data_IF_386347638277
#
_entry.id   IF_386347638277
#
_cell.length_a   1.000
_cell.length_b   1.000
_cell.length_c   1.000
_cell.angle_alpha   90.00
_cell.angle_beta   90.00
_cell.angle_gamma   90.00
#
_symmetry.space_group_name_H-M   'P 1'
#
loop_
_entity.id
_entity.type
_entity.pdbx_description
1 polymer ?
#
# COMPACT_ATOMS: atom_id res chain seq x y z
N UNK A 1 -51.52 -35.25 1.77
CA UNK A 1 -50.64 -34.20 0.50
C UNK A 1 -49.52 -34.35 0.82
N UNK A 2 -48.59 -35.32 0.05
CA UNK A 2 -47.45 -35.97 0.14
C UNK A 2 -46.41 -34.84 -0.51
N UNK A 3 -45.38 -34.26 0.12
CA UNK A 3 -44.64 -32.93 -0.52
C UNK A 3 -42.96 -34.51 -0.88
N UNK A 4 -42.97 -34.68 -2.26
CA UNK A 4 -41.76 -34.85 -2.75
C UNK A 4 -40.34 -34.65 -2.36
N UNK A 5 -39.26 -35.83 -2.06
CA UNK A 5 -38.27 -35.57 -1.90
C UNK A 5 -37.32 -35.40 -3.15
N UNK A 6 -36.68 -34.52 -4.07
CA UNK A 6 -35.83 -34.66 -5.02
C UNK A 6 -34.33 -34.89 -4.61
N UNK A 7 -33.87 -35.75 -5.46
CA UNK A 7 -32.51 -36.50 -5.42
C UNK A 7 -31.79 -35.71 -5.96
N UNK A 8 -30.54 -34.97 -5.97
CA UNK A 8 -29.73 -34.31 -6.76
C UNK A 8 -28.75 -35.44 -7.14
N UNK A 9 -28.12 -35.74 -8.23
CA UNK A 9 -27.27 -36.44 -8.57
C UNK A 9 -25.85 -35.37 -8.79
N UNK A 10 -24.81 -35.99 -7.95
CA UNK A 10 -23.40 -35.39 -8.28
C UNK A 10 -22.43 -35.71 -9.46
N UNK A 11 -21.74 -34.78 -10.39
CA UNK A 11 -20.99 -35.55 -11.34
C UNK A 11 -19.82 -35.45 -10.85
N UNK A 12 -19.32 -36.86 -10.90
CA UNK A 12 -17.88 -37.18 -10.96
C UNK A 12 -16.83 -36.99 -12.29
N UNK A 13 -15.81 -35.99 -11.55
CA UNK A 13 -14.76 -35.75 -12.85
C UNK A 13 -14.26 -36.95 -13.80
N UNK A 14 -14.22 -36.55 -14.78
CA UNK A 14 -13.30 -37.51 -15.89
C UNK A 14 -12.67 -36.25 -16.72
N UNK A 15 -11.56 -37.37 -16.94
CA UNK A 15 -10.38 -36.90 -18.03
C UNK A 15 -9.57 -35.57 -17.80
N UNK A 16 -8.35 -36.06 -17.88
CA UNK A 16 -7.23 -35.76 -17.80
C UNK A 16 -5.96 -36.89 -18.28
N UNK A 17 -5.19 -37.23 -18.81
CA UNK A 17 -4.16 -37.63 -19.59
C UNK A 17 -3.61 -37.58 -21.15
N UNK A 18 -3.21 -36.46 -21.42
CA UNK A 18 -2.42 -36.48 -22.68
C UNK A 18 -0.94 -36.77 -22.50
N UNK A 19 -0.94 -37.78 -22.96
CA UNK A 19 0.62 -38.31 -23.37
C UNK A 19 0.64 -38.39 -24.96
N UNK A 20 1.87 -37.32 -24.79
CA UNK A 20 2.36 -37.22 -26.91
C UNK A 20 3.87 -36.88 -26.40
N UNK A 21 4.40 -37.81 -27.01
CA UNK A 21 6.35 -37.50 -27.12
C UNK A 21 6.53 -38.09 -28.22
N UNK A 22 7.13 -37.04 -29.09
CA UNK A 22 7.86 -38.05 -30.44
C UNK A 22 8.58 -36.49 -31.30
N UNK A 23 9.44 -36.22 -31.21
CA UNK A 23 10.35 -36.54 -32.74
C UNK A 23 10.67 -35.48 -33.56
N UNK A 24 12.15 -35.39 -33.27
CA UNK A 24 12.99 -34.35 -34.09
C UNK A 24 12.53 -33.17 -35.38
N UNK A 25 13.63 -32.55 -34.95
CA UNK A 25 14.17 -31.39 -36.02
C UNK A 25 13.16 -31.50 -37.56
N UNK A 26 13.83 -30.62 -38.22
CA UNK A 26 14.88 -29.77 -38.41
C UNK A 26 15.22 -28.37 -38.52
N UNK A 27 16.46 -27.99 -38.74
CA UNK A 27 17.65 -26.46 -38.69
C UNK A 27 16.58 -25.64 -40.19
N UNK A 28 16.40 -24.28 -40.07
CA UNK A 28 16.21 -23.41 -40.83
C UNK A 28 16.98 -22.49 -40.42
N UNK A 29 18.13 -22.12 -41.10
CA UNK A 29 18.98 -20.59 -41.56
C UNK A 29 19.07 -19.64 -42.60
N UNK A 30 18.42 -18.97 -41.82
CA UNK A 30 18.00 -17.48 -43.36
C UNK A 30 18.09 -16.20 -42.25
N UNK A 31 19.56 -15.47 -42.83
CA UNK A 31 19.83 -14.55 -42.84
C UNK A 31 19.18 -12.86 -41.82
N UNK A 32 20.33 -11.74 -41.33
CA UNK A 32 20.13 -11.25 -40.42
C UNK A 32 19.35 -9.81 -41.15
N UNK A 33 18.28 -9.60 -41.09
CA UNK A 33 18.16 -7.81 -40.95
C UNK A 33 18.84 -6.59 -40.23
N UNK A 34 18.93 -5.76 -40.42
CA UNK A 34 19.59 -4.67 -39.65
C UNK A 34 18.22 -3.67 -39.99
N UNK A 35 18.45 -2.48 -38.90
CA UNK A 35 17.65 -1.43 -38.35
C UNK A 35 16.10 -1.55 -37.76
N UNK A 36 15.99 -0.88 -36.52
CA UNK A 36 15.28 -0.79 -36.00
C UNK A 36 16.10 0.22 -34.44
N UNK A 37 16.74 0.88 -34.31
CA UNK A 37 17.45 1.79 -33.06
C UNK A 37 16.49 1.75 -31.68
N UNK A 38 17.43 0.81 -30.91
CA UNK A 38 16.73 0.29 -29.71
C UNK A 38 17.31 1.70 -28.92
N UNK A 39 16.10 2.64 -29.19
CA UNK A 39 15.94 3.54 -28.13
C UNK A 39 16.01 3.35 -27.22
N UNK A 40 17.02 3.40 -26.25
CA UNK A 40 17.40 2.85 -24.42
C UNK A 40 15.92 3.55 -23.88
N UNK A 41 15.59 2.98 -23.57
CA UNK A 41 14.39 3.20 -22.38
C UNK A 41 14.96 3.68 -21.70
N UNK A 42 15.12 5.33 -21.29
CA UNK A 42 15.51 5.47 -20.38
C UNK A 42 14.94 4.84 -18.55
N UNK A 43 15.42 4.20 -18.50
CA UNK A 43 14.68 3.60 -17.00
C UNK A 43 14.59 5.22 -15.96
N UNK A 44 13.18 5.17 -15.74
CA UNK A 44 12.79 5.84 -14.94
C UNK A 44 13.19 6.43 -13.87
N UNK A 45 13.87 7.15 -13.52
CA UNK A 45 14.82 7.46 -12.65
C UNK A 45 14.48 6.72 -11.20
N UNK A 46 15.13 5.94 -10.45
CA UNK A 46 14.57 5.39 -9.09
C UNK A 46 14.32 7.12 -8.44
N UNK A 47 13.46 7.31 -8.09
CA UNK A 47 13.26 8.60 -7.26
C UNK A 47 14.27 8.26 -5.83
N UNK A 48 15.09 8.90 -5.88
CA UNK A 48 15.63 9.59 -4.79
C UNK A 48 15.07 9.51 -3.78
N UNK A 49 15.07 8.27 -2.84
CA UNK A 49 14.32 9.24 -1.22
C UNK A 49 14.45 10.33 -0.96
N UNK A 50 13.88 11.40 -0.97
CA UNK A 50 13.98 12.84 -0.84
C UNK A 50 14.53 12.90 0.60
N UNK A 51 15.33 13.49 1.59
CA UNK A 51 15.43 13.41 2.42
C UNK A 51 14.00 14.25 3.22
N UNK A 52 13.75 13.16 4.17
CA UNK A 52 12.57 13.76 5.04
C UNK A 52 12.84 15.34 5.54
N UNK A 53 12.20 15.92 5.12
CA UNK A 53 12.30 17.13 5.67
C UNK A 53 11.59 17.18 7.46
N UNK A 54 12.49 17.49 7.92
CA UNK A 54 11.84 17.56 9.72
C UNK A 54 10.46 18.27 9.59
N UNK A 55 9.38 17.32 10.23
CA UNK A 55 8.22 18.12 10.10
C UNK A 55 7.17 19.36 11.02
N UNK A 56 8.31 19.42 11.87
CA UNK A 56 8.72 20.43 11.89
C UNK A 56 8.91 22.05 11.86
N UNK A 57 9.76 21.97 10.84
CA UNK A 57 9.71 22.81 9.71
C UNK A 57 8.55 23.28 8.78
N UNK A 58 8.11 22.23 8.53
CA UNK A 58 6.57 22.71 7.85
C UNK A 58 5.58 22.99 8.61
N UNK A 59 5.26 24.49 8.45
CA UNK A 59 4.53 25.48 8.98
C UNK A 59 2.91 25.09 8.81
N UNK A 60 2.52 24.92 8.04
CA UNK A 60 0.79 24.66 7.32
C UNK A 60 0.68 23.02 7.13
N UNK A 61 -0.88 22.86 7.53
CA UNK A 61 -1.38 22.03 6.88
C UNK A 61 -1.64 21.54 5.75
N UNK A 62 -1.36 22.96 4.65
CA UNK A 62 -1.33 22.66 3.56
C UNK A 62 -0.23 22.22 2.76
N UNK A 63 0.92 22.17 3.36
CA UNK A 63 2.38 21.92 2.68
C UNK A 63 2.49 20.69 3.12
N UNK A 64 1.90 20.22 4.38
CA UNK A 64 1.94 18.57 4.53
C UNK A 64 1.51 18.26 3.61
N UNK A 65 0.02 18.37 2.86
CA UNK A 65 -0.82 17.34 2.13
C UNK A 65 -0.33 17.89 0.96
N UNK A 66 0.48 18.61 0.39
CA UNK A 66 1.90 18.73 -0.68
C UNK A 66 2.97 17.95 -0.74
N UNK A 67 3.31 17.71 0.83
CA UNK A 67 4.61 16.94 1.26
C UNK A 67 3.85 15.63 1.01
N UNK A 68 2.83 15.14 1.25
CA UNK A 68 2.03 13.82 1.17
C UNK A 68 1.98 13.35 -0.11
N UNK A 69 1.24 14.22 -1.05
CA UNK A 69 1.11 13.66 -2.50
C UNK A 69 2.26 14.11 -2.69
N UNK A 70 3.49 14.70 -2.92
CA UNK A 70 4.75 14.54 -3.84
C UNK A 70 5.21 13.42 -3.18
N UNK A 71 5.03 12.60 -2.30
CA UNK A 71 5.31 11.34 -1.74
C UNK A 71 4.91 10.01 -2.39
N UNK A 72 3.17 9.87 -2.81
CA UNK A 72 2.64 9.09 -3.13
C UNK A 72 3.57 8.96 -4.62
N UNK A 73 3.07 7.83 -5.13
CA UNK A 73 3.28 7.15 -6.37
C UNK A 73 2.61 8.06 -7.51
N UNK A 74 3.21 8.58 -8.56
CA UNK A 74 2.09 8.91 -9.53
C UNK A 74 1.04 8.34 -9.85
N UNK A 75 0.61 7.14 -9.41
CA UNK A 75 0.09 5.88 -10.25
C UNK A 75 -1.36 5.93 -9.33
N UNK A 76 -0.88 6.71 -7.67
CA UNK A 76 -1.73 6.39 -6.80
C UNK A 76 -2.79 7.27 -7.12
N UNK A 77 -4.15 6.48 -7.16
CA UNK A 77 -5.40 7.67 -7.43
C UNK A 77 -5.92 8.35 -5.67
N UNK A 78 -5.48 8.05 -4.77
CA UNK A 78 -5.66 8.16 -3.37
C UNK A 78 -6.15 10.09 -2.84
N UNK A 79 -6.80 10.14 -2.41
CA UNK A 79 -7.44 11.64 -1.70
C UNK A 79 -6.65 12.26 -0.96
N UNK A 80 -5.45 12.44 -0.77
CA UNK A 80 -4.84 13.17 0.19
C UNK A 80 -5.34 14.74 0.70
N UNK A 81 -5.72 14.98 1.93
CA UNK A 81 -6.30 16.48 1.87
C UNK A 81 -5.87 16.72 3.89
N UNK A 82 -6.79 17.56 4.17
CA UNK A 82 -6.12 18.18 5.45
C UNK A 82 -6.62 16.74 6.88
N UNK A 83 -7.19 15.64 6.92
CA UNK A 83 -7.21 14.52 8.07
C UNK A 83 -6.27 13.70 7.76
N UNK A 84 -5.29 14.01 6.66
CA UNK A 84 -3.80 13.28 6.27
C UNK A 84 -2.89 13.96 7.54
N UNK A 85 -2.81 15.49 6.46
CA UNK A 85 -1.70 16.61 7.56
C UNK A 85 -2.46 16.46 9.27
N UNK A 86 -3.50 16.57 9.53
CA UNK A 86 -4.28 15.93 10.77
C UNK A 86 -3.18 15.19 11.37
N UNK A 87 -3.71 13.54 11.03
CA UNK A 87 -2.81 12.41 11.42
C UNK A 87 -1.26 12.78 11.57
N UNK A 88 -0.63 13.57 10.22
CA UNK A 88 0.45 13.62 10.83
C UNK A 88 1.04 14.24 11.68
N UNK A 89 0.38 15.46 12.04
CA UNK A 89 0.85 16.33 13.10
C UNK A 89 0.40 15.76 14.50
N UNK A 90 -0.19 14.90 14.27
CA UNK A 90 -0.96 14.19 15.90
C UNK A 90 -0.08 13.18 16.16
N UNK A 91 0.82 12.47 15.54
CA UNK A 91 1.70 11.49 15.30
C UNK A 91 2.69 12.12 15.59
N UNK A 92 3.39 13.61 15.35
CA UNK A 92 4.96 14.07 15.36
C UNK A 92 4.60 14.58 16.84
N UNK A 93 3.20 14.73 17.55
CA UNK A 93 3.20 15.43 18.92
C UNK A 93 3.27 14.47 19.85
N UNK A 94 2.81 12.91 19.10
CA UNK A 94 3.41 11.96 20.37
C UNK A 94 4.48 11.49 20.87
N UNK A 95 4.41 11.03 21.97
CA UNK A 95 6.10 10.16 22.29
C UNK A 95 6.24 9.41 21.06
N UNK A 96 7.92 9.85 20.72
CA UNK A 96 8.89 9.17 20.01
C UNK A 96 7.89 9.14 18.68
N UNK A 97 7.26 10.22 18.19
CA UNK A 97 6.51 10.13 17.38
C UNK A 97 5.89 8.82 16.86
N UNK A 98 5.27 8.03 17.75
CA UNK A 98 4.57 6.46 17.63
C UNK A 98 3.62 6.84 18.58
N UNK A 99 2.78 5.75 17.59
CA UNK A 99 1.30 5.05 19.05
C UNK A 99 0.90 3.96 18.14
N UNK A 100 -0.02 3.14 18.97
CA UNK A 100 -0.78 2.30 18.47
C UNK A 100 -2.37 2.92 17.91
N UNK A 101 -3.28 2.46 17.13
CA UNK A 101 -4.48 3.22 16.27
C UNK A 101 -5.02 3.69 17.75
N UNK A 102 -5.37 3.00 18.58
CA UNK A 102 -6.46 3.61 19.85
C UNK A 102 -5.62 4.92 20.02
N UNK A 103 -4.34 5.09 20.38
CA UNK A 103 -3.92 6.11 21.19
C UNK A 103 -3.91 7.56 20.22
N UNK A 104 -3.51 6.91 18.85
CA UNK A 104 -3.60 8.06 18.36
C UNK A 104 -5.01 8.60 18.36
N UNK A 105 -5.78 7.42 17.70
CA UNK A 105 -7.72 7.57 17.74
C UNK A 105 -7.96 8.74 18.74
N UNK A 106 -7.50 8.19 20.16
CA UNK A 106 -7.74 9.42 21.53
C UNK A 106 -7.14 10.87 21.02
N UNK A 107 -5.55 10.72 20.78
CA UNK A 107 -4.96 11.84 20.69
C UNK A 107 -5.59 13.22 19.61
N UNK A 108 -6.48 12.59 18.51
CA UNK A 108 -7.01 12.82 17.30
C UNK A 108 -8.05 13.26 18.34
N UNK A 109 -9.26 12.84 18.80
CA UNK A 109 -10.21 13.08 19.45
C UNK A 109 -9.80 14.46 20.94
N UNK A 110 -9.10 14.19 21.38
CA UNK A 110 -8.70 15.11 22.64
C UNK A 110 -8.04 16.30 21.70
N UNK A 111 -7.84 16.28 20.77
CA UNK A 111 -7.38 17.66 19.77
C UNK A 111 -8.64 18.09 18.95
N UNK A 112 -9.98 17.62 19.32
CA UNK A 112 -10.99 18.40 18.80
C UNK A 112 -10.90 18.16 17.60
N UNK A 113 -10.19 16.83 16.91
CA UNK A 113 -9.97 16.85 15.28
C UNK A 113 -11.18 15.33 15.61
N UNK A 114 -12.37 15.63 15.38
CA UNK A 114 -13.26 14.53 15.18
C UNK A 114 -13.19 13.58 13.61
N UNK A 115 -12.65 12.05 13.94
CA UNK A 115 -12.71 11.19 12.87
C UNK A 115 -13.43 10.18 13.59
N UNK A 116 -13.97 9.42 11.85
CA UNK A 116 -14.10 8.02 12.71
C UNK A 116 -13.00 7.26 12.06
N UNK A 117 -13.25 5.81 13.18
CA UNK A 117 -11.96 4.74 12.87
C UNK A 117 -11.82 4.41 11.75
N UNK A 118 -12.67 3.82 10.91
CA UNK A 118 -12.75 3.60 9.45
C UNK A 118 -11.47 4.64 8.61
N UNK A 119 -11.47 5.77 9.12
CA UNK A 119 -11.18 6.52 8.52
C UNK A 119 -9.58 6.85 9.09
N UNK A 120 -9.73 6.65 10.20
CA UNK A 120 -8.29 6.48 10.70
C UNK A 120 -7.97 5.54 9.83
N UNK A 121 -7.80 4.12 9.98
CA UNK A 121 -6.95 3.19 9.00
C UNK A 121 -6.74 3.67 7.98
N UNK A 122 -8.02 4.15 7.50
CA UNK A 122 -7.82 4.31 5.64
C UNK A 122 -6.30 5.69 5.60
N UNK A 123 -6.48 6.74 6.16
CA UNK A 123 -5.24 7.67 6.52
C UNK A 123 -4.15 6.79 6.55
N UNK A 124 -4.00 6.38 7.89
CA UNK A 124 -2.64 5.59 8.76
C UNK A 124 -2.28 5.23 7.05
N UNK A 125 -2.93 4.19 6.50
CA UNK A 125 -2.43 3.30 5.17
C UNK A 125 -1.75 4.61 3.88
N UNK A 126 -2.58 5.41 3.87
CA UNK A 126 -1.53 6.23 3.02
C UNK A 126 -0.46 6.91 3.36
N UNK A 127 -0.56 7.58 4.47
CA UNK A 127 0.61 8.23 5.32
C UNK A 127 1.81 6.65 4.69
N UNK A 128 1.46 5.37 5.19
CA UNK A 128 2.04 4.36 5.08
C UNK A 128 2.62 4.59 3.84
N UNK A 129 1.83 3.97 2.88
CA UNK A 129 2.52 4.45 1.02
C UNK A 129 2.90 5.32 1.02
N UNK A 130 2.94 6.39 1.45
CA UNK A 130 3.95 7.74 0.98
C UNK A 130 5.37 7.38 1.73
N UNK A 131 5.39 6.61 2.88
CA UNK A 131 6.63 6.57 3.37
C UNK A 131 6.94 7.40 4.84
N UNK A 132 5.99 8.40 4.57
CA UNK A 132 6.19 8.88 6.15
C UNK A 132 5.80 8.50 7.49
N UNK A 133 4.90 6.77 7.37
CA UNK A 133 5.31 6.45 8.49
C UNK A 133 5.52 5.09 8.29
N UNK A 134 6.14 3.92 9.39
CA UNK A 134 5.88 2.60 9.52
C UNK A 134 5.35 2.46 10.20
N UNK A 135 4.80 0.87 9.68
CA UNK A 135 3.74 0.23 10.80
C UNK A 135 4.67 -1.32 11.65
N UNK A 136 4.51 -0.71 12.45
CA UNK A 136 5.12 -2.43 13.59
C UNK A 136 4.39 -3.66 13.71
N UNK A 137 4.88 -4.43 14.09
CA UNK A 137 4.17 -5.26 15.40
C UNK A 137 4.51 -5.21 16.81
N UNK A 138 3.84 -4.82 17.51
CA UNK A 138 4.25 -4.63 19.06
C UNK A 138 3.33 -5.60 19.89
N UNK A 139 4.00 -6.42 21.00
CA UNK A 139 2.69 -7.50 21.72
C UNK A 139 2.85 -6.31 22.97
N UNK A 140 1.21 -6.14 22.84
CA UNK A 140 0.62 -5.12 24.07
C UNK A 140 -0.25 -6.32 24.90
N UNK A 141 0.32 -6.72 26.06
CA UNK A 141 -0.92 -7.55 26.75
C UNK A 141 -0.85 -9.12 26.68
N UNK A 142 0.15 -9.55 25.97
CA UNK A 142 0.39 -10.57 25.12
C UNK A 142 -0.63 -10.90 24.04
N UNK A 143 -1.14 -9.38 23.52
CA UNK A 143 -1.73 -9.48 21.88
C UNK A 143 -0.99 -8.74 21.05
N UNK A 144 -0.83 -9.49 19.64
CA UNK A 144 -0.15 -8.34 18.51
C UNK A 144 -1.01 -7.06 18.51
N UNK A 145 -0.69 -5.76 18.77
CA UNK A 145 -1.07 -4.56 18.15
C UNK A 145 -0.16 -4.42 16.86
N UNK A 146 -0.58 -3.13 16.06
CA UNK A 146 -0.17 -2.31 15.15
C UNK A 146 0.05 -1.19 15.77
N UNK A 147 1.33 -0.73 15.82
CA UNK A 147 2.05 0.73 16.03
C UNK A 147 2.66 1.28 15.06
N UNK A 148 2.31 2.62 15.03
CA UNK A 148 2.51 3.55 13.71
C UNK A 148 3.77 4.19 14.34
N UNK A 149 4.62 5.09 13.42
CA UNK A 149 6.10 5.57 13.68
C UNK A 149 5.73 6.50 12.82
N UNK A 150 6.47 7.63 12.71
CA UNK A 150 7.06 8.56 12.20
C UNK A 150 8.67 8.16 11.54
N UNK A 151 8.74 8.23 10.21
CA UNK A 151 10.01 7.94 9.47
C UNK A 151 10.75 9.00 9.66
N UNK A 152 11.80 9.55 10.52
CA UNK A 152 12.53 10.68 10.67
C UNK A 152 14.13 10.49 9.68
N UNK A 153 14.39 11.19 8.46
CA UNK A 153 15.44 10.71 8.42
C UNK A 153 17.08 11.38 9.24
#
# INVERSE_FOLDING_TARGET
>A
MTRSTGKHPTPSAQQRTAKATGTARPRVLLTPVPDGGRTQARAPARSRPQPLLPLDQIATEIELVELINARLRPSSSRRVGLPHAAMLRTLDRMEDGAGDVQSIYKALMDSGRAMVMSKVYRVLKVLEEAGLVERRWILYDGRPRSQYRIVRA
#
